data_IF_742748996067
#
_entry.id   IF_742748996067
#
_cell.length_a   1.000
_cell.length_b   1.000
_cell.length_c   1.000
_cell.angle_alpha   90.00
_cell.angle_beta   90.00
_cell.angle_gamma   90.00
#
_symmetry.space_group_name_H-M   'P 1'
#
loop_
_entity.id
_entity.type
_entity.pdbx_description
1 polymer ?
#
# COMPACT_ATOMS: atom_id res chain seq x y z
N UNK A 1 -30.26 71.37 32.86
CA UNK A 1 -30.88 70.37 33.77
C UNK A 1 -29.64 68.96 33.18
N UNK A 2 -29.05 68.93 34.54
CA UNK A 2 -27.76 67.97 34.26
C UNK A 2 -28.42 66.53 35.59
N UNK A 3 -28.56 65.44 34.01
CA UNK A 3 -29.45 64.04 34.96
C UNK A 3 -27.83 63.90 35.44
N UNK A 4 -27.76 63.17 36.85
CA UNK A 4 -26.80 62.28 37.68
C UNK A 4 -27.33 61.05 36.69
N UNK A 5 -26.18 60.21 36.57
CA UNK A 5 -26.22 58.83 36.79
C UNK A 5 -25.29 58.46 38.03
N UNK A 6 -26.22 57.56 38.37
CA UNK A 6 -25.67 56.64 39.47
C UNK A 6 -25.33 55.53 39.62
N UNK A 7 -23.38 54.83 39.75
CA UNK A 7 -23.29 53.88 39.36
C UNK A 7 -23.90 52.48 40.51
N UNK A 8 -24.21 51.51 39.31
CA UNK A 8 -24.77 50.03 40.26
C UNK A 8 -23.39 49.40 40.01
N UNK A 9 -22.81 49.09 41.40
CA UNK A 9 -21.68 48.12 41.27
C UNK A 9 -22.68 46.55 41.69
N UNK A 10 -22.33 46.06 40.72
CA UNK A 10 -22.43 44.56 40.31
C UNK A 10 -21.25 43.69 41.19
N UNK A 11 -21.74 42.88 42.17
CA UNK A 11 -20.82 41.95 42.82
C UNK A 11 -20.27 40.35 41.64
N UNK A 12 -18.49 41.03 42.25
CA UNK A 12 -17.41 40.10 41.57
C UNK A 12 -18.17 38.94 41.25
N UNK A 13 -18.45 38.08 40.43
CA UNK A 13 -18.57 36.77 39.97
C UNK A 13 -17.16 35.94 39.88
N UNK A 14 -16.20 35.80 40.92
CA UNK A 14 -15.18 34.68 41.16
C UNK A 14 -15.49 33.39 39.94
N UNK A 15 -15.06 33.74 39.13
CA UNK A 15 -14.51 32.74 37.78
C UNK A 15 -13.79 31.52 38.63
N UNK A 16 -14.05 30.21 39.51
CA UNK A 16 -13.23 29.49 39.71
C UNK A 16 -13.17 28.58 37.96
N UNK A 17 -11.82 29.11 37.83
CA UNK A 17 -11.26 28.21 36.60
C UNK A 17 -11.50 26.64 37.44
N UNK A 18 -12.28 25.65 36.79
CA UNK A 18 -12.12 24.40 36.84
C UNK A 18 -10.86 23.84 36.30
N UNK A 19 -10.02 23.90 36.68
CA UNK A 19 -8.42 23.33 35.58
C UNK A 19 -9.30 21.94 35.32
N UNK A 20 -9.70 21.76 34.10
CA UNK A 20 -10.10 20.28 33.08
C UNK A 20 -8.53 19.59 33.55
N UNK A 21 -8.93 18.33 34.78
CA UNK A 21 -7.98 17.88 34.60
C UNK A 21 -7.31 16.92 33.02
N UNK A 22 -5.88 17.32 33.13
CA UNK A 22 -5.12 16.97 31.54
C UNK A 22 -5.58 15.84 31.57
N UNK A 23 -5.77 15.24 30.23
CA UNK A 23 -6.41 13.64 29.36
C UNK A 23 -4.90 13.16 29.46
N UNK A 24 -3.90 13.88 29.36
CA UNK A 24 -2.29 13.20 29.38
C UNK A 24 -2.13 12.48 29.99
N UNK A 25 -1.33 11.47 30.17
CA UNK A 25 -1.07 9.91 31.02
C UNK A 25 0.29 10.90 31.91
N UNK A 26 0.40 10.48 32.77
CA UNK A 26 1.74 10.95 33.64
C UNK A 26 2.24 9.41 34.50
N UNK A 27 1.86 8.18 34.14
CA UNK A 27 2.76 7.04 34.39
C UNK A 27 2.11 5.86 33.25
N UNK A 28 2.97 5.30 32.20
CA UNK A 28 2.72 4.61 30.84
C UNK A 28 4.01 3.22 31.59
N UNK A 29 3.10 1.86 31.40
CA UNK A 29 3.62 0.63 31.89
C UNK A 29 3.42 -0.34 30.22
N UNK A 30 4.59 -1.33 30.21
CA UNK A 30 4.13 -2.34 28.76
C UNK A 30 4.59 -3.17 29.35
N UNK A 31 4.57 -4.39 28.76
CA UNK A 31 4.80 -6.03 28.32
C UNK A 31 4.33 -5.95 27.11
N UNK A 32 5.20 -6.94 26.39
CA UNK A 32 4.80 -7.53 25.45
C UNK A 32 4.66 -8.69 25.54
N UNK A 33 4.14 -9.16 24.30
CA UNK A 33 3.38 -11.08 24.42
C UNK A 33 4.09 -11.91 24.11
N UNK A 34 5.39 -11.54 23.86
CA UNK A 34 6.59 -12.26 22.91
C UNK A 34 7.72 -11.57 23.19
N UNK A 35 9.08 -12.18 23.14
CA UNK A 35 10.42 -11.53 23.62
C UNK A 35 11.09 -11.86 22.64
N UNK A 36 10.48 -13.10 21.59
CA UNK A 36 10.92 -13.25 20.74
C UNK A 36 10.22 -13.73 19.18
N UNK A 37 10.52 -13.33 18.02
CA UNK A 37 9.79 -13.20 17.01
C UNK A 37 11.08 -13.75 15.42
N UNK A 38 9.86 -14.14 14.82
CA UNK A 38 10.83 -13.86 13.34
C UNK A 38 10.67 -12.34 12.30
N UNK A 39 11.59 -12.03 12.09
CA UNK A 39 11.25 -10.79 11.03
C UNK A 39 9.91 -11.07 10.77
N UNK A 40 9.76 -9.56 10.16
CA UNK A 40 8.42 -8.81 10.00
C UNK A 40 7.59 -9.57 10.37
N UNK A 41 7.16 -10.35 11.67
CA UNK A 41 6.18 -11.39 12.88
C UNK A 41 5.58 -9.66 13.51
N UNK A 42 4.63 -9.66 13.69
CA UNK A 42 4.15 -9.00 14.79
C UNK A 42 3.88 -9.63 15.89
N UNK A 43 4.62 -8.38 17.01
CA UNK A 43 3.95 -8.17 18.58
C UNK A 43 3.11 -7.36 19.07
N UNK A 44 2.13 -8.24 19.83
CA UNK A 44 1.30 -7.14 20.63
C UNK A 44 2.02 -6.28 22.18
N UNK A 45 2.05 -5.29 22.13
CA UNK A 45 2.74 -4.45 23.37
C UNK A 45 1.02 -4.14 24.15
N UNK A 46 1.17 -4.45 25.30
CA UNK A 46 0.09 -4.23 26.07
C UNK A 46 -0.05 -2.88 26.43
N UNK A 47 0.07 -1.72 26.90
CA UNK A 47 0.36 -0.37 27.11
C UNK A 47 -1.02 -0.13 28.61
N UNK A 48 -0.82 -0.02 29.85
CA UNK A 48 -1.40 0.57 30.52
C UNK A 48 -1.13 2.05 31.17
N UNK A 49 -2.10 3.29 30.86
CA UNK A 49 -1.73 4.44 31.39
C UNK A 49 -2.29 4.98 32.01
N UNK A 50 -2.01 5.79 32.79
CA UNK A 50 -2.75 6.64 33.90
C UNK A 50 -2.64 8.19 34.39
N UNK A 51 -3.45 8.88 34.87
CA UNK A 51 -3.34 10.11 35.13
C UNK A 51 -2.52 10.51 36.25
N UNK A 52 -2.11 10.96 37.20
CA UNK A 52 -1.35 11.89 38.05
C UNK A 52 -2.19 11.93 39.32
N UNK A 53 -3.59 10.87 39.07
CA UNK A 53 -4.42 11.42 40.00
C UNK A 53 -4.74 9.12 40.00
N UNK A 54 -4.29 8.46 39.63
CA UNK A 54 -3.99 7.09 39.44
C UNK A 54 -4.99 6.51 38.98
N UNK A 55 -6.17 7.60 38.35
CA UNK A 55 -7.30 6.88 37.60
C UNK A 55 -6.76 6.54 36.10
N UNK A 56 -7.53 5.67 35.43
CA UNK A 56 -6.90 5.58 33.92
C UNK A 56 -7.01 6.77 33.17
N UNK A 57 -6.09 6.57 32.49
CA UNK A 57 -5.94 7.58 30.99
C UNK A 57 -6.45 7.27 29.97
N UNK A 58 -8.32 7.73 30.13
CA UNK A 58 -8.80 7.08 28.53
C UNK A 58 -9.24 8.06 27.58
N UNK A 59 -8.91 7.41 26.48
CA UNK A 59 -8.59 7.88 24.71
C UNK A 59 -7.45 8.61 24.95
N UNK A 60 -6.32 8.09 25.51
CA UNK A 60 -5.58 9.08 24.94
C UNK A 60 -4.65 8.67 23.87
N UNK A 61 -4.38 8.86 22.98
CA UNK A 61 -3.42 8.42 21.83
C UNK A 61 -2.32 7.98 22.23
N UNK A 62 -1.68 6.55 22.23
CA UNK A 62 -0.23 5.98 22.24
C UNK A 62 0.36 5.86 20.70
N UNK A 63 1.72 6.26 21.26
CA UNK A 63 2.58 5.06 19.86
C UNK A 63 3.47 4.81 20.49
N UNK A 64 4.27 3.99 19.50
CA UNK A 64 5.15 3.24 19.93
C UNK A 64 6.61 3.72 19.19
N UNK A 65 7.80 3.87 19.69
CA UNK A 65 9.32 4.09 19.80
C UNK A 65 9.60 3.00 19.56
N UNK A 66 10.23 2.62 18.19
CA UNK A 66 11.33 1.43 18.69
C UNK A 66 12.71 1.57 17.85
N UNK A 67 13.36 1.11 18.97
CA UNK A 67 15.00 1.60 18.54
C UNK A 67 15.36 3.28 18.62
N UNK A 68 14.61 4.18 19.49
CA UNK A 68 14.59 5.29 19.55
C UNK A 68 13.82 6.18 18.62
N UNK A 69 13.20 4.93 17.77
CA UNK A 69 12.54 5.96 16.70
C UNK A 69 10.78 5.97 16.73
N UNK A 70 9.60 6.82 16.35
CA UNK A 70 8.38 6.33 15.65
C UNK A 70 8.39 5.28 15.10
N UNK A 71 7.13 4.33 15.16
CA UNK A 71 7.14 3.27 14.19
C UNK A 71 5.59 2.62 15.01
N UNK A 72 4.99 2.36 13.97
CA UNK A 72 3.51 1.72 13.78
C UNK A 72 2.23 2.97 14.09
N UNK A 73 1.20 2.84 14.06
CA UNK A 73 0.14 3.41 13.98
C UNK A 73 0.17 4.35 15.56
N UNK A 74 -1.12 4.78 15.67
CA UNK A 74 -1.05 5.18 17.04
C UNK A 74 -2.28 4.52 17.45
N UNK A 75 -2.52 4.29 18.91
CA UNK A 75 -3.62 3.70 19.26
C UNK A 75 -4.24 4.19 20.58
N UNK A 76 -5.73 4.53 20.53
CA UNK A 76 -6.29 5.04 21.24
C UNK A 76 -6.38 4.49 22.75
N UNK A 77 -6.10 4.59 23.97
CA UNK A 77 -6.58 3.88 25.12
C UNK A 77 -7.97 4.06 25.51
N UNK A 78 -8.19 2.55 26.12
CA UNK A 78 -9.84 2.29 26.20
C UNK A 78 -9.84 2.59 27.52
N UNK A 79 -11.48 3.08 27.83
CA UNK A 79 -11.83 3.61 29.10
C UNK A 79 -11.53 3.25 30.17
N UNK A 80 -10.53 1.43 30.15
CA UNK A 80 -9.96 1.60 31.36
C UNK A 80 -8.05 1.70 31.54
N UNK A 81 -7.80 2.58 30.58
CA UNK A 81 -6.31 3.48 30.23
C UNK A 81 -5.74 1.86 29.42
N UNK A 82 -6.25 1.06 29.16
CA UNK A 82 -4.99 0.15 28.37
C UNK A 82 -5.43 0.49 27.01
N UNK A 83 -4.38 -0.05 26.20
CA UNK A 83 -4.23 -0.07 24.90
C UNK A 83 -3.31 -1.69 24.59
N UNK A 84 -3.66 -1.93 23.34
CA UNK A 84 -3.15 -2.84 22.91
C UNK A 84 -2.24 -2.69 21.23
N UNK A 85 -1.24 -2.55 21.41
CA UNK A 85 -0.78 -2.22 19.86
C UNK A 85 -0.10 -3.17 19.34
N UNK A 86 -0.68 -3.47 17.64
CA UNK A 86 0.14 -4.41 17.22
C UNK A 86 1.10 -4.01 16.14
N UNK A 87 2.33 -4.23 16.53
CA UNK A 87 3.75 -4.01 15.79
C UNK A 87 4.54 -5.03 14.87
N UNK A 88 4.93 -4.64 14.13
CA UNK A 88 5.61 -5.71 12.93
C UNK A 88 7.10 -5.13 13.33
N UNK A 89 8.26 -6.08 13.26
CA UNK A 89 9.55 -5.72 13.64
C UNK A 89 10.07 -6.15 12.36
N UNK A 90 10.76 -5.15 11.05
CA UNK A 90 11.21 -5.63 10.48
C UNK A 90 12.62 -5.50 10.47
N UNK A 91 13.54 -5.06 11.33
CA UNK A 91 14.59 -5.21 12.01
C UNK A 91 15.32 -6.66 12.84
N UNK A 92 16.30 -7.19 11.98
CA UNK A 92 17.07 -8.08 12.88
C UNK A 92 17.68 -8.13 14.07
N UNK A 93 17.59 -8.81 15.16
CA UNK A 93 18.48 -8.44 16.01
C UNK A 93 17.32 -7.88 17.42
N UNK A 94 18.06 -7.32 18.62
CA UNK A 94 17.68 -6.80 20.10
C UNK A 94 16.68 -5.40 19.50
N UNK A 95 15.78 -5.32 19.39
CA UNK A 95 14.37 -4.09 19.18
C UNK A 95 14.16 -4.10 20.57
N UNK A 96 14.25 -2.71 20.96
CA UNK A 96 13.58 -1.71 22.17
C UNK A 96 12.68 -1.04 21.73
N UNK A 97 11.61 -1.27 22.61
CA UNK A 97 9.87 -0.74 22.38
C UNK A 97 9.64 0.09 23.56
N UNK A 98 9.50 1.39 23.35
CA UNK A 98 8.66 2.14 24.45
C UNK A 98 7.97 2.61 24.12
N UNK A 99 6.51 2.99 24.87
CA UNK A 99 5.56 3.83 24.35
C UNK A 99 5.42 4.84 24.66
N UNK A 100 4.77 6.18 24.26
CA UNK A 100 4.63 7.44 24.55
C UNK A 100 3.16 7.65 24.16
N UNK A 101 2.64 9.31 25.09
CA UNK A 101 1.88 10.37 24.63
C UNK A 101 2.14 10.99 24.25
N UNK A 102 3.49 11.25 24.04
CA UNK A 102 3.95 12.85 23.64
C UNK A 102 4.89 13.17 25.45
N UNK A 103 3.79 13.11 26.28
CA UNK A 103 4.16 13.49 27.46
C UNK A 103 4.98 12.50 28.58
N UNK A 104 4.41 11.75 28.44
CA UNK A 104 5.33 10.53 29.62
C UNK A 104 5.26 9.34 28.61
N UNK A 105 6.55 8.59 29.06
CA UNK A 105 7.34 7.65 28.38
C UNK A 105 7.40 6.22 29.12
N UNK A 106 6.71 5.37 28.68
CA UNK A 106 7.01 4.19 29.44
C UNK A 106 8.22 3.09 29.91
N UNK A 107 8.47 2.48 30.50
CA UNK A 107 9.71 1.51 30.75
C UNK A 107 9.79 1.06 29.63
N UNK A 108 10.95 -0.14 28.89
CA UNK A 108 11.43 -0.55 28.08
C UNK A 108 11.07 -1.97 27.91
N UNK A 109 10.24 -2.38 26.77
CA UNK A 109 10.55 -3.84 27.02
C UNK A 109 11.78 -3.92 25.58
N UNK A 110 12.31 -5.59 25.66
CA UNK A 110 13.43 -6.00 24.33
C UNK A 110 12.47 -7.05 23.73
N UNK A 111 12.48 -7.47 22.34
CA UNK A 111 12.59 -8.26 21.79
C UNK A 111 13.56 -8.43 20.77
N UNK A 112 13.63 -9.84 20.82
CA UNK A 112 14.66 -10.59 19.81
C UNK A 112 13.80 -10.71 18.57
N UNK A 113 14.18 -10.52 17.55
CA UNK A 113 14.11 -10.51 16.11
C UNK A 113 15.05 -11.58 15.56
N UNK A 114 14.96 -12.89 15.12
CA UNK A 114 15.29 -14.06 14.31
C UNK A 114 15.45 -13.70 12.94
N UNK A 115 16.71 -14.12 11.99
CA UNK A 115 16.00 -14.38 10.90
C UNK A 115 15.03 -15.17 10.29
N UNK A 116 14.14 -15.17 9.16
CA UNK A 116 13.34 -16.08 8.13
C UNK A 116 13.51 -16.30 7.17
N UNK A 117 13.34 -17.53 6.77
CA UNK A 117 13.50 -18.15 5.64
C UNK A 117 11.82 -17.97 4.68
N UNK A 118 11.11 -17.87 3.64
CA UNK A 118 10.60 -18.00 3.21
C UNK A 118 10.06 -19.09 2.32
N UNK A 119 9.41 -19.73 2.43
CA UNK A 119 9.07 -20.71 0.79
C UNK A 119 8.38 -19.84 -0.34
N UNK A 120 9.12 -19.16 -1.27
CA UNK A 120 8.69 -18.32 -2.31
C UNK A 120 8.78 -19.22 -3.41
N UNK A 121 8.17 -19.57 -4.65
CA UNK A 121 7.85 -20.52 -5.76
C UNK A 121 8.54 -19.63 -6.75
N UNK A 122 9.73 -19.82 -7.07
CA UNK A 122 10.38 -18.77 -8.17
C UNK A 122 9.87 -19.53 -9.61
N UNK A 123 9.08 -19.50 -10.22
CA UNK A 123 8.30 -20.39 -10.90
C UNK A 123 8.01 -19.30 -12.54
N UNK A 124 9.09 -18.65 -12.98
CA UNK A 124 9.01 -17.88 -14.18
C UNK A 124 7.55 -17.86 -15.12
N UNK A 125 7.37 -19.24 -15.06
CA UNK A 125 6.18 -19.35 -16.20
C UNK A 125 4.57 -19.47 -15.23
N UNK A 126 4.25 -18.83 -13.90
CA UNK A 126 3.83 -18.19 -13.48
C UNK A 126 4.01 -17.25 -11.88
N UNK A 127 4.19 -16.23 -12.19
CA UNK A 127 4.38 -15.36 -11.42
C UNK A 127 3.29 -14.58 -10.95
N UNK A 128 3.39 -14.30 -9.75
CA UNK A 128 2.68 -13.72 -8.85
C UNK A 128 3.08 -12.32 -8.17
N UNK A 129 2.19 -11.07 -8.78
CA UNK A 129 2.85 -10.11 -8.60
C UNK A 129 1.90 -8.95 -7.88
N UNK A 130 2.43 -7.99 -7.29
CA UNK A 130 1.45 -7.21 -6.20
C UNK A 130 2.04 -5.55 -6.93
N UNK A 131 1.05 -5.22 -7.29
CA UNK A 131 0.95 -3.52 -7.75
C UNK A 131 1.21 -2.92 -6.37
N UNK A 132 2.47 -1.62 -6.24
CA UNK A 132 2.60 -1.31 -4.72
C UNK A 132 3.34 0.20 -5.30
N UNK A 133 2.28 1.05 -4.55
CA UNK A 133 3.08 2.79 -4.98
C UNK A 133 4.00 2.71 -3.98
N UNK A 134 4.88 3.61 -4.36
CA UNK A 134 6.04 4.38 -3.64
C UNK A 134 5.90 5.54 -3.74
N UNK A 135 4.87 6.22 -3.50
CA UNK A 135 4.59 7.61 -3.67
C UNK A 135 4.57 8.26 -2.32
N UNK A 136 4.54 7.73 -1.08
CA UNK A 136 3.82 8.77 0.46
C UNK A 136 5.15 8.91 0.66
N UNK A 137 4.97 10.32 1.17
CA UNK A 137 5.95 11.72 1.57
C UNK A 137 5.37 12.86 1.22
N UNK A 138 6.17 13.61 2.00
CA UNK A 138 5.82 14.98 1.88
C UNK A 138 6.17 15.96 0.89
N UNK A 139 6.11 15.46 0.05
CA UNK A 139 5.94 15.83 -1.59
C UNK A 139 5.00 15.48 -2.67
N UNK A 140 4.44 13.94 -2.51
CA UNK A 140 3.64 13.85 -3.64
C UNK A 140 2.12 13.42 -3.03
N UNK A 141 2.15 12.23 -2.58
CA UNK A 141 0.60 11.70 -1.62
C UNK A 141 0.85 11.96 -0.13
N UNK A 142 0.29 13.22 0.62
CA UNK A 142 0.31 12.92 1.26
C UNK A 142 -0.99 12.62 2.58
N UNK A 143 -0.86 11.62 3.70
CA UNK A 143 -1.43 11.21 4.52
C UNK A 143 -2.78 12.50 4.58
N UNK A 144 -4.31 11.58 4.97
CA UNK A 144 -5.18 12.15 5.76
C UNK A 144 -6.31 12.49 4.85
N UNK A 145 -6.34 11.02 3.93
CA UNK A 145 -7.60 10.69 3.26
C UNK A 145 -8.07 9.61 3.17
N UNK A 146 -7.06 9.03 3.47
CA UNK A 146 -6.81 7.02 2.99
C UNK A 146 -8.25 6.95 3.96
N UNK A 147 -8.75 5.76 3.39
CA UNK A 147 -9.94 4.96 4.42
C UNK A 147 -9.71 4.49 5.33
N UNK A 148 -8.44 3.88 5.44
CA UNK A 148 -8.47 3.31 6.84
C UNK A 148 -6.70 4.03 7.04
N UNK A 149 -6.39 3.14 8.43
CA UNK A 149 -5.31 3.43 9.10
C UNK A 149 -4.20 2.15 8.64
N UNK A 150 -3.07 2.41 8.02
CA UNK A 150 -2.41 1.23 8.29
C UNK A 150 -1.72 0.74 9.54
N UNK A 151 -1.52 -0.53 9.82
CA UNK A 151 -0.91 -0.63 10.90
C UNK A 151 0.59 -0.06 11.18
N UNK A 152 1.18 -0.08 9.76
CA UNK A 152 2.86 1.03 9.65
C UNK A 152 2.64 2.05 10.13
N UNK A 153 0.82 3.01 10.34
CA UNK A 153 0.63 3.99 10.78
C UNK A 153 1.29 5.14 9.05
N UNK A 154 0.80 6.65 9.25
CA UNK A 154 1.20 7.08 8.31
C UNK A 154 2.60 7.54 7.92
N UNK A 155 2.81 6.34 7.29
CA UNK A 155 4.69 6.43 7.11
C UNK A 155 5.41 7.10 5.54
N UNK A 156 6.39 6.89 5.60
CA UNK A 156 6.80 7.61 4.36
C UNK A 156 7.52 6.18 3.07
N UNK A 157 7.32 6.38 2.17
CA UNK A 157 8.21 5.62 1.13
C UNK A 157 9.86 5.67 1.34
N UNK A 158 10.00 6.91 1.74
CA UNK A 158 11.71 6.90 2.11
C UNK A 158 11.87 6.42 3.59
N UNK A 159 11.29 5.49 4.24
CA UNK A 159 11.71 4.94 5.62
C UNK A 159 12.31 3.66 5.58
N UNK A 160 13.39 3.16 5.09
CA UNK A 160 13.70 1.95 4.83
C UNK A 160 13.08 0.41 5.68
N UNK A 161 12.67 1.33 6.90
CA UNK A 161 12.34 -0.08 7.62
C UNK A 161 10.49 -0.17 7.21
N UNK A 162 9.89 1.02 6.23
CA UNK A 162 8.62 0.26 5.85
C UNK A 162 8.80 -0.64 4.53
N UNK A 163 9.85 0.09 3.42
CA UNK A 163 10.30 -1.20 2.67
C UNK A 163 10.46 -2.20 2.61
N UNK A 164 11.57 -2.59 3.85
CA UNK A 164 11.64 -3.67 4.39
C UNK A 164 10.46 -4.66 5.08
N UNK A 165 9.74 -4.18 5.85
CA UNK A 165 8.64 -4.27 6.32
C UNK A 165 7.64 -5.08 5.03
N UNK A 166 7.20 -4.51 4.33
CA UNK A 166 6.90 -4.84 2.69
C UNK A 166 7.03 -5.93 2.20
N UNK A 167 8.32 -5.96 1.60
CA UNK A 167 9.34 -7.17 1.32
C UNK A 167 8.81 -8.21 2.16
N UNK A 168 9.09 -7.94 3.32
CA UNK A 168 9.06 -9.11 4.24
C UNK A 168 7.25 -9.61 4.50
N UNK A 169 6.36 -8.83 4.20
CA UNK A 169 5.11 -9.85 4.14
C UNK A 169 4.73 -10.39 2.50
N UNK A 170 5.79 -9.50 1.50
CA UNK A 170 5.47 -9.72 0.15
C UNK A 170 6.15 -11.36 0.39
N UNK A 171 6.79 -11.39 0.96
CA UNK A 171 7.70 -13.10 0.79
C UNK A 171 6.75 -13.74 2.12
N UNK A 172 6.12 -13.38 2.38
CA UNK A 172 5.24 -14.19 3.21
C UNK A 172 3.93 -14.78 3.20
N UNK A 173 3.73 -13.75 1.73
CA UNK A 173 2.39 -14.42 0.88
C UNK A 173 2.49 -14.58 -0.20
N UNK A 174 3.98 -15.30 -0.52
CA UNK A 174 4.59 -15.83 -1.82
C UNK A 174 4.39 -14.99 -2.77
N UNK A 175 4.67 -14.04 -2.82
CA UNK A 175 4.60 -12.93 -3.94
C UNK A 175 6.35 -13.19 -4.53
N UNK A 176 6.52 -13.05 -5.41
CA UNK A 176 7.72 -13.35 -6.44
C UNK A 176 8.02 -12.02 -6.88
N UNK A 177 7.14 -10.96 -6.99
CA UNK A 177 7.40 -9.84 -7.93
C UNK A 177 6.24 -8.45 -7.51
N UNK A 178 7.10 -7.67 -6.93
CA UNK A 178 6.13 -6.50 -6.93
C UNK A 178 6.35 -5.73 -8.38
N UNK A 179 5.03 -5.15 -9.03
CA UNK A 179 4.85 -4.16 -9.98
C UNK A 179 5.02 -2.35 -8.98
N UNK A 180 6.08 -1.87 -9.43
CA UNK A 180 5.87 -0.43 -9.35
C UNK A 180 5.38 0.74 -10.31
N UNK A 181 4.20 1.21 -9.86
CA UNK A 181 3.71 2.08 -10.19
C UNK A 181 4.37 3.60 -10.39
N UNK A 182 4.65 4.07 -11.83
CA UNK A 182 5.54 4.56 -12.25
C UNK A 182 4.14 5.74 -13.61
N UNK A 183 3.06 5.72 -13.33
CA UNK A 183 1.85 5.97 -14.23
C UNK A 183 1.88 7.36 -13.88
N UNK A 184 2.07 8.28 -12.96
CA UNK A 184 2.47 9.69 -12.99
C UNK A 184 3.85 10.35 -13.00
N UNK A 185 4.70 9.26 -13.71
CA UNK A 185 6.04 10.28 -13.33
C UNK A 185 6.38 10.59 -14.93
N UNK A 186 5.57 10.76 -15.64
CA UNK A 186 6.16 11.24 -17.13
C UNK A 186 4.98 12.42 -17.31
N UNK A 187 5.63 13.78 -16.87
CA UNK A 187 4.57 14.82 -17.74
C UNK A 187 5.07 15.24 -18.44
N UNK A 188 5.44 17.05 -19.24
CA UNK A 188 6.03 17.97 -19.69
C UNK A 188 7.68 17.86 -20.00
N UNK A 189 8.10 16.44 -19.12
CA UNK A 189 9.55 16.82 -18.51
C UNK A 189 9.24 15.28 -17.35
N UNK A 190 10.95 14.90 -17.54
CA UNK A 190 11.30 13.89 -17.01
C UNK A 190 12.78 14.04 -16.35
N UNK A 191 12.60 13.93 -14.84
CA UNK A 191 11.87 13.70 -13.99
C UNK A 191 10.74 14.95 -13.64
N UNK A 192 9.33 14.90 -13.98
CA UNK A 192 8.38 15.30 -12.85
C UNK A 192 9.06 16.10 -11.83
N UNK A 193 8.15 17.24 -11.39
CA UNK A 193 7.74 17.92 -10.08
C UNK A 193 8.52 16.94 -9.04
N UNK A 194 7.13 16.08 -9.23
CA UNK A 194 6.62 14.76 -8.05
C UNK A 194 7.24 13.53 -8.66
N UNK A 195 7.71 13.46 -9.47
CA UNK A 195 8.51 12.59 -9.63
C UNK A 195 9.61 11.91 -9.12
N UNK A 196 10.13 12.95 -9.10
CA UNK A 196 11.71 13.15 -8.03
C UNK A 196 11.42 12.27 -6.51
N UNK A 197 10.43 12.46 -5.89
CA UNK A 197 10.70 11.48 -4.85
C UNK A 197 9.70 10.33 -5.14
N UNK A 198 9.51 9.83 -6.14
CA UNK A 198 8.75 8.69 -6.57
C UNK A 198 10.24 8.09 -7.35
N UNK A 199 11.18 8.53 -7.62
CA UNK A 199 12.48 7.91 -8.20
C UNK A 199 13.49 7.64 -6.65
N UNK A 200 13.38 8.91 -5.86
CA UNK A 200 13.87 8.39 -4.73
C UNK A 200 13.40 7.52 -3.69
N UNK A 201 12.29 6.95 -3.77
CA UNK A 201 11.85 6.17 -2.79
C UNK A 201 12.23 4.47 -3.89
N UNK A 202 12.00 4.28 -4.99
CA UNK A 202 12.20 3.15 -5.92
C UNK A 202 13.97 2.97 -5.86
N UNK A 203 14.76 3.88 -5.56
CA UNK A 203 16.13 3.74 -5.09
C UNK A 203 16.31 3.42 -3.82
N UNK A 204 15.63 3.68 -3.04
CA UNK A 204 15.40 3.16 -1.46
C UNK A 204 15.34 1.56 -1.65
N UNK A 205 14.00 1.40 -2.21
CA UNK A 205 13.75 -0.13 -2.36
C UNK A 205 15.01 -0.86 -3.18
N UNK A 206 15.02 -0.81 -4.21
CA UNK A 206 16.25 -0.83 -5.15
C UNK A 206 17.79 -1.61 -3.87
N UNK A 207 18.10 -0.42 -2.90
CA UNK A 207 18.52 -0.75 -1.92
C UNK A 207 18.48 -1.27 -0.69
N UNK A 208 17.27 -1.28 -0.60
CA UNK A 208 16.79 -2.56 0.27
C UNK A 208 16.74 -3.78 0.16
N UNK A 209 16.58 -4.18 -0.84
CA UNK A 209 16.50 -5.32 -1.37
C UNK A 209 17.57 -5.99 -2.02
N UNK A 210 18.26 -4.81 -2.30
CA UNK A 210 19.66 -6.02 -2.48
C UNK A 210 21.03 -5.80 -1.65
N UNK A 211 20.11 -5.90 -0.88
CA UNK A 211 20.88 -5.84 1.22
C UNK A 211 19.94 -6.94 1.78
N UNK A 212 18.44 -7.51 1.44
CA UNK A 212 17.83 -8.72 1.88
C UNK A 212 18.48 -10.17 0.95
N UNK A 213 18.04 -11.28 2.11
CA UNK A 213 18.57 -12.76 1.58
C UNK A 213 17.11 -12.94 0.44
N UNK A 214 16.12 -12.22 0.82
CA UNK A 214 15.02 -12.92 -0.05
C UNK A 214 14.30 -11.65 -0.07
N UNK A 215 13.55 -11.53 -1.22
CA UNK A 215 12.94 -10.12 -1.55
C UNK A 215 11.93 -10.85 -2.76
N UNK A 216 10.90 -9.85 -3.79
CA UNK A 216 10.36 -10.06 -4.87
C UNK A 216 11.07 -8.90 -5.61
N UNK A 217 11.32 -9.38 -7.02
CA UNK A 217 11.93 -9.25 -7.86
C UNK A 217 10.79 -7.82 -8.49
N UNK A 218 11.76 -6.85 -9.24
CA UNK A 218 10.68 -5.35 -9.70
C UNK A 218 10.00 -5.60 -11.11
N UNK A 219 9.29 -5.02 -10.99
CA UNK A 219 8.69 -4.83 -12.90
C UNK A 219 7.97 -3.43 -12.43
N UNK A 220 8.45 -2.24 -13.66
CA UNK A 220 8.04 -1.37 -13.48
C UNK A 220 6.43 -1.14 -14.71
N UNK A 221 5.28 -0.62 -14.19
CA UNK A 221 4.56 0.06 -15.08
C UNK A 221 4.91 1.78 -15.21
N UNK A 222 5.04 1.87 -16.57
CA UNK A 222 5.10 3.97 -16.78
C UNK A 222 3.62 4.43 -17.78
N UNK A 223 3.74 5.08 -17.31
CA UNK A 223 2.46 6.07 -17.53
C UNK A 223 2.73 7.75 -17.63
N UNK A 224 2.11 8.32 -18.27
CA UNK A 224 1.73 9.95 -18.21
C UNK A 224 1.04 10.44 -17.68
N UNK A 225 1.36 11.26 -16.67
CA UNK A 225 0.17 12.26 -16.05
C UNK A 225 -1.14 12.86 -17.00
N UNK A 226 -1.96 13.42 -15.68
CA UNK A 226 -3.19 13.62 -16.40
C UNK A 226 -3.39 14.56 -17.83
N UNK A 227 -1.87 15.13 -17.98
CA UNK A 227 -2.20 16.17 -19.21
C UNK A 227 -1.87 15.37 -20.21
N UNK A 228 -0.94 14.43 -20.53
CA UNK A 228 -0.70 14.01 -21.32
C UNK A 228 -1.49 12.21 -22.02
N UNK A 229 -1.87 11.84 -20.90
CA UNK A 229 -2.65 10.90 -21.56
C UNK A 229 -4.18 11.01 -22.50
N UNK A 230 -4.58 11.67 -22.82
CA UNK A 230 -5.29 12.24 -23.56
C UNK A 230 -4.69 12.51 -25.59
N UNK A 231 -3.41 12.17 -25.54
CA UNK A 231 -2.55 12.01 -26.30
C UNK A 231 -1.39 10.92 -26.09
N UNK A 232 -1.69 9.74 -25.90
CA UNK A 232 -0.60 8.76 -25.66
C UNK A 232 0.29 8.74 -26.52
N UNK A 233 0.26 9.12 -27.91
CA UNK A 233 1.43 8.64 -29.12
C UNK A 233 2.08 9.67 -28.53
N UNK A 234 1.91 10.73 -28.52
CA UNK A 234 3.06 12.00 -28.26
C UNK A 234 3.80 11.75 -26.85
N UNK A 235 3.10 11.23 -26.08
CA UNK A 235 3.59 11.11 -24.88
C UNK A 235 4.30 9.47 -24.77
N UNK A 236 4.26 8.94 -25.50
CA UNK A 236 5.13 7.54 -25.54
C UNK A 236 6.49 7.90 -26.76
N UNK A 237 5.96 8.61 -27.64
CA UNK A 237 7.46 9.16 -28.79
C UNK A 237 7.92 10.27 -28.33
N UNK A 238 7.38 11.10 -26.86
CA UNK A 238 8.39 12.12 -26.95
C UNK A 238 9.64 12.19 -26.54
N UNK A 239 10.84 13.17 -26.17
CA UNK A 239 11.97 12.73 -25.84
C UNK A 239 11.84 12.63 -23.93
N UNK A 240 10.98 12.70 -23.69
CA UNK A 240 10.86 12.94 -22.07
C UNK A 240 10.50 11.24 -21.74
N UNK A 241 9.57 10.72 -22.80
CA UNK A 241 9.79 8.71 -22.57
C UNK A 241 11.12 8.16 -22.67
N UNK A 242 11.69 8.40 -24.21
CA UNK A 242 13.08 8.23 -24.12
C UNK A 242 13.81 8.50 -22.91
N UNK A 243 13.72 9.97 -22.20
CA UNK A 243 14.51 9.87 -21.15
C UNK A 243 14.24 9.21 -20.24
N UNK A 244 13.01 8.75 -20.04
CA UNK A 244 12.33 8.20 -18.65
C UNK A 244 13.10 6.40 -18.71
N UNK A 245 12.75 6.17 -20.00
CA UNK A 245 12.74 5.04 -20.40
C UNK A 245 14.41 4.25 -20.58
N UNK A 246 15.54 5.34 -20.97
CA UNK A 246 17.18 5.01 -20.85
C UNK A 246 17.14 5.34 -19.46
N UNK A 247 16.83 5.94 -18.68
CA UNK A 247 16.83 6.35 -17.09
C UNK A 247 16.44 4.95 -16.29
N UNK A 248 15.57 4.79 -16.55
CA UNK A 248 15.13 3.00 -15.98
C UNK A 248 16.31 1.93 -16.48
N UNK A 249 16.51 2.23 -17.71
CA UNK A 249 17.51 1.36 -18.31
C UNK A 249 18.57 0.90 -17.47
N UNK A 250 19.70 2.48 -17.59
CA UNK A 250 20.79 1.85 -17.14
C UNK A 250 21.02 2.75 -15.45
N UNK A 251 19.78 2.94 -14.86
CA UNK A 251 19.96 3.14 -13.48
C UNK A 251 19.79 2.15 -12.40
N UNK A 252 18.71 1.02 -13.09
CA UNK A 252 18.06 0.22 -12.07
C UNK A 252 18.37 -1.71 -12.72
N UNK A 253 17.91 -1.29 -14.23
CA UNK A 253 17.62 -2.67 -15.29
C UNK A 253 19.54 -3.34 -15.55
N UNK A 254 19.85 -2.12 -16.33
CA UNK A 254 21.35 -2.62 -16.77
C UNK A 254 22.65 -2.47 -15.46
N UNK A 255 22.31 -1.86 -14.57
CA UNK A 255 22.72 -1.58 -13.14
C UNK A 255 23.51 -3.37 -12.71
N UNK A 256 25.17 -3.36 -12.65
CA UNK A 256 25.32 -4.89 -11.96
C UNK A 256 24.92 -5.07 -10.92
N UNK A 257 24.61 -4.01 -10.28
CA UNK A 257 24.26 -4.24 -8.31
C UNK A 257 22.44 -4.85 -8.59
N UNK A 258 22.02 -4.41 -9.11
CA UNK A 258 20.12 -4.54 -9.69
C UNK A 258 19.67 -5.75 -10.23
N UNK A 259 20.56 -5.86 -11.45
CA UNK A 259 20.30 -6.31 -12.46
C UNK A 259 19.38 -7.95 -12.30
N UNK A 260 19.60 -8.53 -11.23
CA UNK A 260 19.41 -10.06 -10.63
C UNK A 260 18.05 -9.18 -9.92
N UNK A 261 17.61 -8.31 -9.30
CA UNK A 261 15.99 -7.82 -8.95
C UNK A 261 15.10 -7.73 -9.79
N UNK A 262 15.25 -7.26 -11.52
CA UNK A 262 14.71 -7.20 -12.29
C UNK A 262 13.97 -8.17 -13.34
N UNK A 263 12.41 -7.89 -13.23
CA UNK A 263 11.63 -9.28 -14.07
C UNK A 263 12.23 -9.31 -15.64
N UNK A 264 12.22 -10.48 -16.18
CA UNK A 264 12.50 -10.73 -17.76
C UNK A 264 11.29 -11.37 -18.21
N UNK A 265 11.21 -11.05 -19.51
CA UNK A 265 9.80 -11.77 -20.49
C UNK A 265 10.58 -11.79 -21.89
N UNK A 266 10.42 -13.00 -22.71
CA UNK A 266 11.15 -13.00 -23.82
C UNK A 266 12.46 -13.20 -24.15
N UNK A 267 13.93 -13.26 -23.02
CA UNK A 267 14.67 -12.71 -23.16
C UNK A 267 15.53 -11.27 -23.17
N UNK A 268 14.19 -10.77 -22.60
CA UNK A 268 14.42 -9.19 -22.45
C UNK A 268 13.99 -8.23 -21.16
N UNK A 269 14.54 -7.77 -20.35
CA UNK A 269 13.69 -6.60 -19.40
C UNK A 269 11.72 -6.61 -19.55
N UNK A 270 11.29 -6.78 -19.33
CA UNK A 270 9.66 -6.72 -19.41
C UNK A 270 9.35 -5.23 -18.62
N UNK A 271 8.29 -4.37 -19.37
CA UNK A 271 8.41 -2.99 -19.25
C UNK A 271 6.24 -3.15 -19.77
N UNK A 272 6.20 -2.30 -18.83
CA UNK A 272 4.61 -2.29 -19.05
C UNK A 272 4.19 -0.67 -19.08
N UNK A 273 3.59 -0.23 -20.28
CA UNK A 273 3.12 1.02 -20.85
C UNK A 273 1.51 0.84 -20.50
N UNK A 274 1.18 1.84 -19.24
CA UNK A 274 0.24 2.24 -19.03
C UNK A 274 -1.00 2.85 -19.66
N UNK A 275 -2.48 2.73 -20.35
CA UNK A 275 -2.72 3.42 -21.31
C UNK A 275 -3.51 4.22 -21.01
N UNK A 276 -4.10 4.28 -19.30
CA UNK A 276 -5.11 4.93 -18.99
C UNK A 276 -6.42 5.00 -19.41
N UNK A 277 -7.41 4.68 -18.61
CA UNK A 277 -8.97 4.14 -18.73
C UNK A 277 -9.38 3.08 -20.42
N UNK A 278 -10.50 3.38 -20.80
CA UNK A 278 -11.19 2.89 -21.76
C UNK A 278 -10.56 3.11 -22.95
N UNK A 279 -10.25 2.36 -24.00
CA UNK A 279 -10.03 2.76 -25.00
C UNK A 279 -10.77 1.92 -26.15
N UNK A 280 -11.16 2.53 -27.47
CA UNK A 280 -11.36 1.73 -28.38
C UNK A 280 -10.80 1.34 -29.67
N UNK A 281 -9.72 1.97 -29.33
CA UNK A 281 -8.73 1.62 -30.44
C UNK A 281 -7.47 0.84 -30.45
N UNK A 282 -6.39 0.33 -31.52
CA UNK A 282 -5.35 -0.31 -30.87
C UNK A 282 -4.25 0.90 -30.19
N UNK A 283 -3.22 0.01 -29.13
CA UNK A 283 -2.55 1.48 -28.42
C UNK A 283 -1.57 1.50 -29.17
N UNK A 284 -1.14 2.76 -28.95
CA UNK A 284 0.39 2.95 -29.68
C UNK A 284 1.50 2.41 -29.82
N UNK A 285 1.96 1.73 -31.18
CA UNK A 285 3.33 1.36 -31.66
C UNK A 285 4.47 2.13 -31.20
N UNK A 286 5.04 1.12 -30.04
CA UNK A 286 6.49 1.76 -29.33
C UNK A 286 7.11 0.75 -29.41
N UNK A 287 8.38 0.96 -29.92
CA UNK A 287 9.66 -0.30 -30.21
C UNK A 287 10.91 0.86 -29.37
N UNK A 288 11.13 -0.44 -28.62
CA UNK A 288 12.55 -0.10 -27.66
C UNK A 288 13.41 -1.52 -27.97
N UNK A 289 14.01 -1.87 -28.49
CA UNK A 289 14.50 -3.34 -28.90
C UNK A 289 15.19 -3.59 -26.99
N UNK A 290 15.31 -2.57 -26.63
CA UNK A 290 16.07 -3.31 -25.23
C UNK A 290 14.73 -3.76 -24.58
N UNK A 291 13.91 -4.18 -24.61
CA UNK A 291 12.43 -4.70 -24.02
C UNK A 291 11.61 -5.41 -24.05
N UNK A 292 11.17 -6.52 -23.61
CA UNK A 292 9.62 -6.86 -23.84
C UNK A 292 8.55 -6.11 -23.37
N UNK A 293 7.98 -5.23 -24.14
CA UNK A 293 6.99 -4.21 -23.87
C UNK A 293 5.74 -4.83 -24.02
N UNK A 294 4.71 -4.62 -23.34
CA UNK A 294 3.40 -4.91 -22.80
C UNK A 294 2.54 -3.78 -22.27
N UNK A 295 1.17 -3.43 -23.01
CA UNK A 295 0.40 -2.32 -22.69
C UNK A 295 -0.91 -2.88 -21.83
N UNK A 296 -1.25 -1.84 -20.52
CA UNK A 296 -1.80 -2.11 -19.72
C UNK A 296 -2.75 -1.23 -19.58
N UNK A 297 -4.15 -1.47 -19.83
CA UNK A 297 -4.68 -0.55 -19.10
C UNK A 297 -6.21 -0.57 -18.02
N UNK A 298 -6.49 -0.12 -17.67
CA UNK A 298 -7.83 0.12 -16.87
C UNK A 298 -8.81 -0.18 -17.60
N UNK A 299 -9.72 -1.33 -16.69
CA UNK A 299 -11.61 -1.27 -17.20
C UNK A 299 -11.30 -2.08 -18.58
N UNK A 300 -10.39 -3.65 -18.30
CA UNK A 300 -10.40 -4.47 -19.91
C UNK A 300 -11.29 -4.73 -20.67
N UNK A 301 -12.54 -4.46 -19.84
CA UNK A 301 -13.81 -5.22 -20.52
C UNK A 301 -14.54 -4.49 -21.60
N UNK A 302 -14.06 -3.04 -21.46
CA UNK A 302 -14.41 -2.21 -22.48
C UNK A 302 -12.93 -1.78 -23.60
N UNK A 303 -12.12 -2.75 -23.45
CA UNK A 303 -11.24 -2.95 -24.61
C UNK A 303 -10.72 -3.64 -25.33
N UNK A 304 -11.35 -4.58 -25.25
CA UNK A 304 -11.31 -5.45 -26.46
C UNK A 304 -9.88 -6.24 -26.81
N UNK A 305 -9.75 -6.53 -25.27
CA UNK A 305 -8.24 -7.20 -24.72
C UNK A 305 -7.73 -8.31 -25.52
N UNK A 306 -8.55 -8.67 -26.25
CA UNK A 306 -8.12 -10.13 -27.44
C UNK A 306 -7.70 -9.89 -28.37
N UNK A 307 -8.22 -8.54 -28.94
CA UNK A 307 -7.76 -8.33 -30.27
C UNK A 307 -6.44 -7.26 -30.54
N UNK A 308 -5.90 -6.81 -29.64
CA UNK A 308 -4.94 -5.87 -29.39
C UNK A 308 -3.57 -6.00 -27.94
N UNK A 309 -4.04 -7.98 -27.37
CA UNK A 309 -3.04 -8.18 -26.42
C UNK A 309 -2.77 -7.00 -25.07
N UNK A 310 -3.78 -6.63 -24.70
CA UNK A 310 -3.76 -5.32 -23.99
C UNK A 310 -4.17 -6.12 -22.39
N UNK A 311 -2.87 -5.97 -21.53
CA UNK A 311 -3.18 -6.73 -19.88
C UNK A 311 -4.26 -5.80 -19.15
N UNK A 312 -4.22 -6.28 -18.35
CA UNK A 312 -5.29 -5.73 -17.18
C UNK A 312 -5.10 -5.23 -16.03
N UNK A 313 -4.99 -3.73 -15.80
CA UNK A 313 -4.47 -2.94 -14.63
C UNK A 313 -5.32 -3.48 -13.16
N UNK A 314 -6.84 -3.32 -13.66
CA UNK A 314 -7.71 -3.42 -12.59
C UNK A 314 -9.14 -3.46 -13.74
N UNK A 315 -9.83 -5.15 -13.34
CA UNK A 315 -10.71 -5.60 -14.38
C UNK A 315 -12.41 -5.90 -13.02
N UNK A 316 -13.42 -5.84 -13.57
CA UNK A 316 -13.97 -5.99 -12.40
C UNK A 316 -14.71 -7.66 -13.03
N UNK A 317 -14.51 -7.97 -14.10
CA UNK A 317 -14.79 -9.38 -14.80
C UNK A 317 -13.81 -9.50 -15.28
N UNK A 318 -12.73 -10.45 -14.40
CA UNK A 318 -11.26 -10.25 -14.89
C UNK A 318 -10.68 -11.51 -16.22
N UNK A 319 -10.30 -11.47 -17.11
CA UNK A 319 -10.34 -12.04 -18.53
C UNK A 319 -9.23 -12.03 -18.85
N UNK A 320 -8.31 -13.23 -18.81
CA UNK A 320 -6.54 -13.73 -19.39
C UNK A 320 -7.05 -13.40 -20.56
N UNK A 321 -5.72 -12.13 -20.56
CA UNK A 321 -4.58 -11.95 -21.97
C UNK A 321 -4.53 -13.07 -22.40
N UNK A 322 -4.32 -13.45 -23.79
CA UNK A 322 -3.56 -14.39 -24.59
C UNK A 322 -2.69 -14.23 -25.57
N UNK A 323 -1.58 -14.90 -24.91
CA UNK A 323 -0.05 -14.78 -26.06
C UNK A 323 0.53 -16.09 -26.30
N UNK A 324 0.20 -16.56 -28.05
CA UNK A 324 0.78 -17.63 -28.37
C UNK A 324 -0.04 -18.83 -27.62
N UNK A 325 -1.40 -18.69 -27.51
CA UNK A 325 -2.35 -19.43 -27.27
C UNK A 325 -2.44 -19.85 -25.80
N UNK A 326 -1.32 -19.52 -24.90
CA UNK A 326 -1.60 -19.56 -23.42
C UNK A 326 -1.72 -17.98 -22.83
N UNK A 327 -2.25 -17.94 -21.57
CA UNK A 327 -2.81 -17.05 -21.00
C UNK A 327 -1.17 -16.51 -20.21
N UNK A 328 -1.58 -15.19 -20.75
CA UNK A 328 -0.24 -14.54 -20.76
C UNK A 328 -0.51 -13.83 -18.87
N UNK A 329 -1.28 -13.09 -19.38
CA UNK A 329 -1.81 -12.12 -17.84
C UNK A 329 -3.13 -11.69 -17.30
N UNK A 330 -3.41 -12.01 -16.07
CA UNK A 330 -4.70 -11.25 -15.28
C UNK A 330 -4.69 -10.90 -14.43
N UNK A 331 -5.32 -10.08 -14.25
CA UNK A 331 -5.80 -9.17 -13.15
C UNK A 331 -6.45 -9.46 -12.12
N UNK A 332 -6.30 -9.65 -10.99
CA UNK A 332 -7.28 -9.90 -9.57
C UNK A 332 -7.25 -8.61 -8.83
N UNK A 333 -8.40 -8.24 -8.29
CA UNK A 333 -8.74 -7.25 -6.83
C UNK A 333 -9.43 -7.69 -5.94
N UNK A 334 -9.01 -7.30 -4.74
CA UNK A 334 -9.85 -7.58 -3.37
C UNK A 334 -11.36 -6.70 -3.53
N UNK A 335 -11.42 -5.56 -3.84
CA UNK A 335 -12.57 -4.65 -4.39
C UNK A 335 -12.40 -3.43 -4.96
N UNK A 336 -13.81 -3.16 -5.48
CA UNK A 336 -13.61 -1.91 -6.40
C UNK A 336 -14.20 -0.71 -6.19
N UNK A 337 -13.49 0.37 -5.97
CA UNK A 337 -13.80 2.27 -5.70
C UNK A 337 -14.79 1.75 -6.56
N UNK A 338 -16.20 2.41 -6.14
CA UNK A 338 -16.68 3.39 -6.25
C UNK A 338 -16.65 4.39 -6.96
N UNK A 339 -16.31 4.76 -8.02
CA UNK A 339 -16.36 5.94 -8.53
C UNK A 339 -17.68 6.91 -7.82
N UNK A 340 -17.43 8.46 -8.00
CA UNK A 340 -18.71 8.70 -7.47
C UNK A 340 -20.46 8.55 -8.25
N UNK A 341 -20.88 8.17 -7.18
CA UNK A 341 -22.13 7.29 -7.79
C UNK A 341 -23.03 8.39 -8.54
N UNK A 342 -22.89 9.63 -8.37
CA UNK A 342 -23.34 11.24 -9.22
C UNK A 342 -22.98 11.39 -10.30
N UNK A 343 -21.90 10.45 -10.96
CA UNK A 343 -21.00 10.26 -12.08
C UNK A 343 -21.66 9.12 -13.20
N UNK A 344 -22.54 8.45 -12.13
CA UNK A 344 -22.53 6.80 -12.59
C UNK A 344 -23.00 7.30 -14.38
N UNK A 345 -23.39 8.33 -15.15
CA UNK A 345 -24.01 8.43 -16.39
C UNK A 345 -22.53 8.56 -17.23
N UNK A 346 -21.71 9.05 -16.22
CA UNK A 346 -20.08 8.82 -17.53
C UNK A 346 -19.36 7.75 -17.21
N UNK A 347 -20.12 6.90 -16.52
CA UNK A 347 -19.16 5.16 -16.45
C UNK A 347 -19.80 4.23 -16.80
N UNK A 348 -20.59 4.26 -17.63
CA UNK A 348 -21.93 3.41 -17.72
C UNK A 348 -21.32 1.60 -18.07
N UNK A 349 -19.84 1.97 -18.55
CA UNK A 349 -19.46 0.85 -18.37
C UNK A 349 -19.12 0.04 -17.20
N UNK A 350 -19.38 0.74 -15.98
CA UNK A 350 -18.31 -0.13 -14.54
C UNK A 350 -20.16 -0.53 -14.07
N UNK A 351 -20.12 -1.64 -13.86
CA UNK A 351 -21.35 -2.51 -13.34
C UNK A 351 -21.49 -2.23 -12.21
N UNK A 352 -21.70 -1.15 -11.11
CA UNK A 352 -21.60 -0.34 -10.32
C UNK A 352 -22.48 -1.54 -9.41
N UNK A 353 -23.14 -2.93 -9.67
CA UNK A 353 -23.68 -3.54 -8.58
C UNK A 353 -22.82 -4.56 -8.01
N UNK A 354 -21.53 -4.51 -9.14
CA UNK A 354 -20.52 -6.10 -8.26
C UNK A 354 -19.52 -5.36 -7.55
N UNK A 355 -19.95 -3.90 -6.88
CA UNK A 355 -19.18 -3.22 -6.21
C UNK A 355 -18.55 -4.00 -4.54
N UNK A 356 -17.29 -3.47 -4.21
CA UNK A 356 -17.06 -3.45 -2.85
C UNK A 356 -16.01 -5.13 -2.74
N UNK A 357 -15.62 -4.60 -1.59
CA UNK A 357 -14.94 -6.40 -1.02
C UNK A 357 -15.45 -7.36 -0.39
N UNK A 358 -17.06 -6.99 -0.45
CA UNK A 358 -18.00 -7.98 0.54
C UNK A 358 -17.34 -9.09 0.90
N UNK A 359 -17.30 -9.00 2.13
CA UNK A 359 -16.42 -9.72 3.26
C UNK A 359 -15.32 -10.42 2.12
N UNK A 360 -14.45 -10.19 1.22
CA UNK A 360 -13.31 -11.05 0.34
C UNK A 360 -14.04 -12.42 -0.88
N UNK A 361 -15.13 -12.03 -0.94
CA UNK A 361 -15.99 -13.12 -1.59
C UNK A 361 -15.54 -12.45 -2.93
N UNK A 362 -15.74 -11.23 -3.17
CA UNK A 362 -15.38 -10.57 -4.74
C UNK A 362 -14.15 -11.77 -4.57
N UNK A 363 -12.82 -11.10 -4.23
CA UNK A 363 -11.26 -11.65 -3.86
C UNK A 363 -11.36 -12.79 -4.69
N UNK A 364 -12.22 -13.65 -3.71
CA UNK A 364 -12.57 -15.22 -3.85
C UNK A 364 -12.64 -15.61 -5.39
N UNK A 365 -13.88 -15.06 -5.80
CA UNK A 365 -14.54 -15.42 -7.45
C UNK A 365 -13.39 -14.89 -8.12
N UNK A 366 -12.63 -13.78 -8.03
CA UNK A 366 -11.83 -13.59 -8.54
C UNK A 366 -10.39 -14.71 -9.06
N UNK A 367 -10.04 -15.12 -7.92
CA UNK A 367 -9.26 -16.04 -7.78
C UNK A 367 -9.29 -17.01 -8.24
N UNK A 368 -10.67 -17.58 -8.21
CA UNK A 368 -11.49 -18.92 -9.42
C UNK A 368 -11.43 -18.45 -10.80
N UNK A 369 -11.26 -17.46 -11.32
CA UNK A 369 -10.70 -17.50 -12.71
C UNK A 369 -9.23 -17.59 -13.11
N UNK A 370 -8.11 -17.06 -12.00
CA UNK A 370 -7.04 -17.29 -11.96
C UNK A 370 -6.71 -18.69 -12.05
N UNK A 371 -7.46 -19.50 -10.86
CA UNK A 371 -7.08 -21.08 -10.72
C UNK A 371 -7.53 -21.59 -12.33
N UNK A 372 -8.24 -21.38 -12.87
CA UNK A 372 -8.60 -21.97 -14.15
C UNK A 372 -7.78 -21.31 -15.51
N UNK A 373 -7.52 -20.40 -15.63
CA UNK A 373 -6.65 -19.60 -16.52
C UNK A 373 -4.93 -20.07 -16.45
N UNK A 374 -4.63 -20.42 -15.23
CA UNK A 374 -3.41 -20.56 -15.02
C UNK A 374 -1.94 -19.41 -16.01
N UNK A 375 -2.41 -18.12 -15.22
CA UNK A 375 -1.50 -16.88 -16.03
C UNK A 375 -0.48 -17.25 -16.07
N UNK A 376 0.64 -16.71 -16.82
CA UNK A 376 2.08 -16.24 -16.74
C UNK A 376 2.15 -15.41 -15.44
N UNK A 377 1.08 -14.26 -15.96
CA UNK A 377 1.61 -12.80 -14.98
C UNK A 377 0.07 -12.80 -14.24
N UNK A 378 0.63 -13.18 -12.95
CA UNK A 378 -0.94 -12.74 -12.20
C UNK A 378 -0.48 -11.77 -11.52
N UNK A 379 -1.72 -10.39 -11.92
CA UNK A 379 -1.41 -9.56 -10.91
C UNK A 379 -2.39 -9.54 -10.06
N UNK A 380 -1.83 -8.70 -8.86
CA UNK A 380 -3.03 -8.60 -7.82
C UNK A 380 -3.09 -6.86 -7.71
N UNK A 381 -4.16 -6.23 -7.90
CA UNK A 381 -3.98 -5.00 -7.88
C UNK A 381 -4.88 -4.53 -6.55
N UNK A 382 -4.79 -4.12 -5.57
CA UNK A 382 -3.50 -3.29 -5.21
C UNK A 382 -3.30 -3.25 -3.66
N UNK A 383 -1.93 -3.29 -3.34
CA UNK A 383 -0.97 -2.67 -2.22
C UNK A 383 -1.36 -1.95 -0.88
N UNK A 384 -1.57 -0.47 -1.66
CA UNK A 384 -1.59 0.61 -1.01
C UNK A 384 -1.62 2.00 -1.53
N UNK A 385 -2.70 2.21 -2.13
CA UNK A 385 -3.05 3.35 -2.78
C UNK A 385 -3.65 4.24 -1.85
N UNK A 386 -4.26 4.03 -0.91
CA UNK A 386 -4.82 4.40 0.41
C UNK A 386 -4.91 6.39 -0.22
N UNK A 387 -5.20 6.69 -1.21
CA UNK A 387 -5.06 8.04 -1.64
C UNK A 387 -6.80 8.25 -2.40
N UNK A 388 -7.33 7.58 -2.05
CA UNK A 388 -8.43 7.50 -2.91
C UNK A 388 -9.26 9.07 -2.97
N UNK A 389 -9.64 9.48 -3.90
CA UNK A 389 -10.53 10.46 -3.71
C UNK A 389 -11.83 10.53 -3.13
N UNK A 390 -11.68 11.89 -2.00
CA UNK A 390 -12.90 11.62 -0.61
C UNK A 390 -14.37 10.95 -0.95
N UNK A 391 -14.43 10.60 -2.15
CA UNK A 391 -15.46 9.97 -3.04
C UNK A 391 -15.62 8.78 -2.79
N UNK A 392 -14.32 7.45 -2.23
CA UNK A 392 -14.68 6.54 -2.10
C UNK A 392 -15.06 5.78 -0.69
N UNK A 393 -15.96 4.73 -0.52
CA UNK A 393 -16.47 4.05 0.51
C UNK A 393 -14.97 2.81 0.84
N UNK A 394 -14.63 2.59 1.75
CA UNK A 394 -13.90 1.88 2.24
C UNK A 394 -14.19 0.40 1.48
N UNK A 395 -15.52 -0.11 1.87
CA UNK A 395 -15.80 -1.01 0.99
C UNK A 395 -15.58 -1.33 -0.41
N UNK A 396 -14.85 -0.36 -0.90
CA UNK A 396 -14.63 -0.30 -2.53
C UNK A 396 -13.20 -0.17 -3.07
N UNK A 397 -12.43 -0.30 -1.49
CA UNK A 397 -11.26 0.28 -1.78
C UNK A 397 -10.88 -1.42 -2.04
N UNK A 398 -9.54 -1.32 -2.96
CA UNK A 398 -8.70 -2.74 -3.51
C UNK A 398 -7.23 -2.45 -2.69
N UNK A 399 -7.64 -1.85 -1.42
CA UNK A 399 -5.95 -1.72 -0.75
C UNK A 399 -5.66 -3.17 0.07
N UNK A 400 -4.65 -3.24 0.59
CA UNK A 400 -4.54 -4.93 1.09
C UNK A 400 -3.68 -4.96 2.22
N UNK A 401 -2.82 -3.95 2.21
CA UNK A 401 -2.03 -3.77 3.25
C UNK A 401 -2.65 -3.45 4.45
N UNK A 402 -2.20 -4.37 5.62
CA UNK A 402 -2.97 -4.61 6.74
C UNK A 402 -3.32 -3.48 7.81
N UNK A 403 -4.26 -2.89 8.07
CA UNK A 403 -4.35 -1.94 8.63
C UNK A 403 -5.16 -2.21 10.09
N UNK A 404 -5.74 -0.96 10.98
CA UNK A 404 -6.04 -1.05 12.48
C UNK A 404 -7.21 -1.41 11.65
N UNK A 405 -8.17 -2.16 12.90
CA UNK A 405 -9.81 -2.60 13.01
C UNK A 405 -10.53 -1.68 13.85
N UNK A 406 -11.56 -1.37 13.58
CA UNK A 406 -12.36 -0.89 14.28
C UNK A 406 -12.70 -0.61 15.88
N UNK A 407 -12.42 -1.67 16.27
CA UNK A 407 -11.81 -2.37 17.69
C UNK A 407 -10.52 -1.69 18.37
N UNK A 408 -9.61 -1.60 17.85
CA UNK A 408 -8.81 -0.95 17.62
C UNK A 408 -8.94 0.85 17.98
N UNK A 409 -10.08 1.08 17.83
CA UNK A 409 -10.35 2.52 17.53
C UNK A 409 -10.28 3.30 16.75
N UNK A 410 -9.85 2.73 15.75
CA UNK A 410 -9.72 3.72 14.02
C UNK A 410 -10.79 4.40 14.04
N UNK A 411 -11.10 5.44 14.02
CA UNK A 411 -11.72 6.82 14.11
C UNK A 411 -12.78 6.78 12.63
N UNK A 412 -11.59 6.02 12.04
CA UNK A 412 -12.31 5.90 10.27
C UNK A 412 -13.39 4.53 10.63
N UNK A 413 -13.17 3.92 11.36
CA UNK A 413 -14.54 2.75 11.36
C UNK A 413 -14.01 1.65 9.97
N UNK A 414 -13.16 1.28 9.29
CA UNK A 414 -13.70 0.42 7.89
C UNK A 414 -12.14 -0.38 8.21
N UNK A 415 -11.02 -0.37 8.75
CA UNK A 415 -9.87 -1.43 8.38
C UNK A 415 -10.51 -2.50 8.51
N UNK A 416 -9.57 -3.46 7.67
CA UNK A 416 -9.64 -5.08 7.36
C UNK A 416 -8.65 -5.61 8.09
N UNK A 417 -7.95 -5.08 8.64
CA UNK A 417 -6.92 -6.01 9.67
C UNK A 417 -5.89 -6.65 9.08
N UNK A 418 -5.62 -7.80 9.03
CA UNK A 418 -5.41 -8.83 8.33
C UNK A 418 -5.92 -10.04 7.75
N UNK A 419 -7.09 -9.45 7.31
CA UNK A 419 -8.44 -10.31 6.33
C UNK A 419 -7.13 -10.84 4.73
N UNK A 420 -7.48 -9.76 4.59
CA UNK A 420 -6.88 -9.89 2.84
C UNK A 420 -5.49 -9.65 2.63
N UNK A 421 -4.59 -9.78 3.40
CA UNK A 421 -3.21 -10.47 3.51
C UNK A 421 -3.26 -12.19 3.80
N UNK A 422 -4.11 -12.20 4.71
CA UNK A 422 -4.53 -13.84 5.28
C UNK A 422 -4.84 -14.84 3.86
N UNK A 423 -6.28 -13.87 2.97
CA UNK A 423 -6.79 -14.97 1.60
C UNK A 423 -5.75 -14.66 0.57
N UNK A 424 -5.15 -13.48 0.37
CA UNK A 424 -4.21 -13.48 -0.46
C UNK A 424 -2.66 -14.57 -0.36
N UNK A 425 -2.14 -14.88 1.06
CA UNK A 425 -1.63 -15.90 1.36
C UNK A 425 -1.93 -17.29 1.07
N UNK A 426 -3.19 -17.42 1.45
CA UNK A 426 -3.62 -18.94 1.53
C UNK A 426 -3.96 -19.11 -0.18
N UNK A 427 -4.50 -18.17 -1.17
CA UNK A 427 -5.01 -18.27 -2.81
C UNK A 427 -3.64 -18.30 -3.49
N UNK A 428 -2.53 -17.96 -2.76
CA UNK A 428 -1.48 -18.24 -3.77
C UNK A 428 -0.73 -19.29 -3.60
N UNK A 429 -0.77 -19.90 -2.34
CA UNK A 429 -0.13 -20.81 -2.01
C UNK A 429 -1.16 -22.15 -2.64
N UNK A 430 -2.51 -21.45 -2.75
CA UNK A 430 -3.62 -23.07 -3.36
C UNK A 430 -3.48 -22.85 -4.78
N UNK A 431 -2.99 -22.11 -5.78
CA UNK A 431 -2.43 -21.39 -6.95
C UNK A 431 -1.39 -22.12 -7.34
N UNK A 432 -0.42 -22.60 -6.65
CA UNK A 432 0.99 -22.76 -6.75
C UNK A 432 0.44 -24.31 -6.31
N UNK A 433 0.28 -24.97 -5.53
CA UNK A 433 -0.15 -26.67 -5.73
C UNK A 433 -0.97 -26.86 -6.54
N UNK A 434 -1.78 -26.27 -7.30
CA UNK A 434 -3.27 -26.33 -8.71
C UNK A 434 -1.86 -26.80 -9.63
N UNK A 435 -1.02 -25.96 -9.62
CA UNK A 435 0.00 -25.74 -10.97
C UNK A 435 1.03 -27.33 -11.10
N UNK A 436 1.54 -27.21 -9.49
CA UNK A 436 2.22 -28.47 -9.34
C UNK A 436 1.77 -29.76 -9.54
N UNK A 437 -0.05 -29.71 -9.67
CA UNK A 437 -0.46 -31.25 -9.56
C UNK A 437 -0.90 -31.75 -10.64
N UNK A 438 -0.47 -30.82 -11.64
CA UNK A 438 -0.56 -31.27 -12.90
C UNK A 438 1.16 -31.29 -14.07
N UNK A 439 1.91 -31.05 -13.82
CA UNK A 439 3.37 -31.59 -13.89
C UNK A 439 3.56 -32.49 -13.78
#
# INVERSE_FOLDING_TARGET
MKKKWSSIVLPGVSFFLLSTPSLLSQDIQIRTDKTDIGEGQNIVVSAIARRSDGQPAAGVMLHAIVNGKPWGAEYPTLPSGVAHLLLPLPDRGANTIAITDGSATSNTATVQVEPRHFDIVDDPDHMVIMEYETWFGPGYAGWGKEEATPILGRYSSLDPRVVRQHALWFNEMGFNTVELDWTNNLTEAFPSPSGKECIAATDLLFQVYAGMPQHPKVLFMVGPEHNLWRNLKDAYTGPWFNQQMDYLYEHYIHNPKYRDIYVTYLGKPLMLLYLNGPRTGPPPEIHDDRFTIRYVGAWQQAMHQEQYGVWSWYDQSPTPTYYQKKAEALTVTDGYPAADLSKRSELDWIDWNAGGKNDGETYRSQWQVAMGSKPRFLFINQWNEFVPPDQYNVNLSNDMEPTLLTEQGDPRASGWGFDYFNITRDEIAAYHRQIESRK
#
